data_IF_625790966355
#
_entry.id   IF_625790966355
#
_cell.length_a   1.000
_cell.length_b   1.000
_cell.length_c   1.000
_cell.angle_alpha   90.00
_cell.angle_beta   90.00
_cell.angle_gamma   90.00
#
_symmetry.space_group_name_H-M   'P 1'
#
loop_
_entity.id
_entity.type
_entity.pdbx_description
1 polymer ?
#
# COMPACT_ATOMS: atom_id res chain seq x y z
N UNK A 1 -3.66 17.99 0.71
CA UNK A 1 -3.81 16.75 0.06
C UNK A 1 -2.49 16.18 0.04
N UNK A 2 -2.02 15.11 0.86
CA UNK A 2 -0.83 14.82 0.78
C UNK A 2 -0.15 14.17 -0.91
N UNK A 3 -0.92 14.10 -1.56
CA UNK A 3 -0.50 13.39 -2.96
C UNK A 3 0.35 14.61 -3.55
N UNK A 4 -0.36 15.92 -3.20
CA UNK A 4 -0.47 17.18 -4.10
C UNK A 4 1.38 17.53 -3.61
N UNK A 5 1.78 16.94 -2.35
CA UNK A 5 3.05 17.48 -1.86
C UNK A 5 4.20 16.84 -2.96
N UNK A 6 3.95 15.57 -3.50
CA UNK A 6 4.88 15.18 -4.43
C UNK A 6 4.94 15.85 -5.73
N UNK A 7 5.49 16.93 -5.97
CA UNK A 7 5.79 17.20 -7.45
C UNK A 7 6.54 17.01 -8.35
N UNK A 8 6.04 16.15 -9.63
CA UNK A 8 7.04 15.83 -10.60
C UNK A 8 7.40 14.31 -10.46
N UNK A 9 7.27 13.86 -9.41
CA UNK A 9 7.45 12.34 -9.65
C UNK A 9 6.86 11.37 -10.49
N UNK A 10 7.86 10.61 -11.30
CA UNK A 10 6.98 9.82 -11.99
C UNK A 10 6.61 8.20 -11.33
N UNK A 11 5.80 8.32 -10.68
CA UNK A 11 5.57 6.93 -9.77
C UNK A 11 4.02 6.73 -10.19
N UNK A 12 3.74 5.24 -10.06
CA UNK A 12 2.49 4.79 -9.82
C UNK A 12 1.92 5.18 -8.17
N UNK A 13 1.15 5.46 -8.16
CA UNK A 13 0.24 5.78 -6.76
C UNK A 13 -0.71 5.11 -6.40
N UNK A 14 -0.71 4.11 -5.37
CA UNK A 14 -1.26 3.43 -4.48
C UNK A 14 -2.75 4.39 -3.94
N UNK A 15 -3.56 4.27 -4.21
CA UNK A 15 -5.15 5.10 -2.93
C UNK A 15 -4.85 4.93 -1.74
N UNK A 16 -4.75 5.90 -0.88
CA UNK A 16 -4.11 6.14 0.29
C UNK A 16 -5.59 5.80 1.15
N UNK A 17 -5.80 5.41 2.02
CA UNK A 17 -6.37 5.47 3.49
C UNK A 17 -6.78 6.62 3.87
N UNK A 18 -7.94 7.65 4.21
CA UNK A 18 -8.35 8.49 4.64
C UNK A 18 -9.23 8.58 5.55
N UNK A 19 -9.07 8.72 6.86
CA UNK A 19 -9.51 8.06 7.71
C UNK A 19 -10.35 9.78 8.45
N UNK A 20 -12.05 10.14 9.12
CA UNK A 20 -11.89 11.06 9.12
C UNK A 20 -12.69 10.76 10.55
N UNK A 21 -11.81 11.15 11.26
CA UNK A 21 -12.00 10.78 13.28
C UNK A 21 -11.26 10.05 13.58
N UNK A 22 -12.19 9.47 14.45
CA UNK A 22 -11.57 8.01 15.49
C UNK A 22 -11.93 6.44 14.00
N UNK A 23 -10.71 6.14 14.17
CA UNK A 23 -11.22 4.52 13.22
C UNK A 23 -12.34 3.58 13.12
N UNK A 24 -12.95 3.00 12.79
CA UNK A 24 -13.87 2.00 12.67
C UNK A 24 -12.88 0.76 12.07
N UNK A 25 -13.73 -0.23 12.63
CA UNK A 25 -13.41 -1.62 12.46
C UNK A 25 -13.29 -1.85 10.34
N UNK A 26 -14.01 -1.01 9.68
CA UNK A 26 -14.17 -0.92 8.46
C UNK A 26 -12.74 -0.32 7.45
N UNK A 27 -11.75 0.78 8.81
CA UNK A 27 -11.15 1.71 8.38
C UNK A 27 -9.75 0.81 8.32
N UNK A 28 -9.95 -0.26 9.49
CA UNK A 28 -8.58 -1.16 9.54
C UNK A 28 -8.30 -1.91 8.28
N UNK A 29 -9.86 -2.70 8.41
CA UNK A 29 -10.23 -3.56 6.83
C UNK A 29 -9.87 -3.24 5.75
N UNK A 30 -9.81 -1.53 5.50
CA UNK A 30 -9.06 -0.78 4.42
C UNK A 30 -7.41 -0.50 4.29
N UNK A 31 -6.93 -0.69 5.82
CA UNK A 31 -5.20 -0.65 6.06
C UNK A 31 -4.96 -2.56 5.74
N UNK A 32 -5.64 -3.08 6.07
CA UNK A 32 -5.74 -4.52 5.36
C UNK A 32 -5.16 -4.92 3.97
N UNK A 33 -6.55 -4.11 3.10
CA UNK A 33 -6.60 -4.46 1.64
C UNK A 33 -5.58 -3.46 0.79
N UNK A 34 -5.47 -2.04 1.82
CA UNK A 34 -4.01 -1.71 1.12
C UNK A 34 -2.29 -2.50 1.12
N UNK A 35 -2.04 -2.89 2.08
CA UNK A 35 -0.88 -3.68 2.41
C UNK A 35 -1.02 -4.84 1.90
N UNK A 36 -2.16 -5.73 1.29
CA UNK A 36 -2.74 -6.59 0.43
C UNK A 36 -1.94 -5.85 -1.04
N UNK A 37 -2.64 -5.01 -1.24
CA UNK A 37 -2.35 -4.70 -2.87
C UNK A 37 -1.00 -4.42 -3.25
N UNK A 38 -0.42 -3.49 -1.85
CA UNK A 38 0.71 -3.11 -2.35
C UNK A 38 2.16 -4.28 -2.39
N UNK A 39 1.79 -5.89 -1.57
CA UNK A 39 2.57 -7.24 -1.38
C UNK A 39 2.03 -7.50 -3.11
N UNK A 40 0.60 -7.53 -3.20
CA UNK A 40 0.10 -7.92 -5.04
C UNK A 40 1.32 -7.42 -5.88
N UNK A 41 1.87 -5.62 -5.91
CA UNK A 41 2.48 -5.03 -6.87
C UNK A 41 3.64 -5.39 -6.48
N UNK A 42 4.30 -6.17 -5.23
CA UNK A 42 5.39 -6.08 -5.40
C UNK A 42 5.71 -7.20 -5.94
N UNK A 43 4.92 -8.85 -5.99
CA UNK A 43 5.08 -9.77 -6.38
C UNK A 43 4.94 -9.83 -8.26
N UNK A 44 4.14 -8.34 -8.73
CA UNK A 44 4.01 -8.08 -9.74
C UNK A 44 5.20 -8.09 -10.43
N UNK A 45 6.17 -7.11 -9.59
CA UNK A 45 7.43 -6.57 -10.47
C UNK A 45 8.34 -7.61 -9.88
N UNK A 46 7.95 -8.32 -9.53
CA UNK A 46 9.45 -9.36 -9.25
C UNK A 46 10.41 -9.09 -7.83
N UNK A 47 10.38 -8.28 -6.82
CA UNK A 47 11.01 -7.58 -6.01
C UNK A 47 11.07 -8.21 -4.73
N UNK A 48 10.56 -9.32 -4.57
CA UNK A 48 10.07 -9.98 -3.74
C UNK A 48 11.37 -10.80 -3.45
N UNK A 49 12.39 -11.03 -2.06
CA UNK A 49 13.16 -11.90 -2.05
C UNK A 49 12.36 -13.15 -1.90
N UNK A 50 13.00 -14.51 -2.59
CA UNK A 50 12.10 -15.75 -2.70
C UNK A 50 12.71 -16.61 -0.97
N UNK A 51 11.07 -16.60 -0.74
CA UNK A 51 11.12 -17.26 0.78
C UNK A 51 11.68 -18.67 0.74
N UNK A 52 11.88 -19.20 -0.22
CA UNK A 52 13.13 -20.62 -0.17
C UNK A 52 14.42 -20.25 0.59
N UNK A 53 14.55 -19.19 0.77
CA UNK A 53 16.12 -18.84 1.53
C UNK A 53 15.92 -19.01 2.85
N UNK A 54 14.64 -18.89 3.56
CA UNK A 54 14.16 -18.83 4.77
C UNK A 54 13.65 -20.15 5.32
N UNK A 55 14.12 -21.42 4.49
CA UNK A 55 13.95 -22.70 5.03
C UNK A 55 15.00 -23.55 4.71
#
# INVERSE_FOLDING_TARGET
YIIGMLPNLKVEIIKPVIIKGYPEEEDFTSLDRLADEILKRHKDLNILENEEQLK
#
